data_IF_006715076560
#
_entry.id   IF_006715076560
#
_cell.length_a   1.000
_cell.length_b   1.000
_cell.length_c   1.000
_cell.angle_alpha   90.00
_cell.angle_beta   90.00
_cell.angle_gamma   90.00
#
_symmetry.space_group_name_H-M   'P 1'
#
loop_
_entity.id
_entity.type
_entity.pdbx_description
1 polymer ?
#
# COMPACT_ATOMS: atom_id res chain seq x y z
N UNK A 1 -27.61 3.90 6.73
CA UNK A 1 -26.71 4.83 6.43
C UNK A 1 -25.21 4.08 8.19
N UNK A 2 -23.92 4.20 7.44
CA UNK A 2 -22.99 3.74 7.91
C UNK A 2 -22.45 4.61 9.68
N UNK A 3 -22.72 3.78 10.94
CA UNK A 3 -22.22 4.29 11.81
C UNK A 3 -20.86 3.92 12.02
N UNK A 4 -20.15 3.62 11.29
CA UNK A 4 -18.57 2.99 11.70
C UNK A 4 -17.97 3.40 10.41
N UNK A 5 -16.85 3.79 10.19
CA UNK A 5 -15.88 3.70 8.67
C UNK A 5 -14.74 2.45 8.88
N UNK A 6 -14.75 2.02 7.66
CA UNK A 6 -13.44 1.04 7.53
C UNK A 6 -12.57 2.16 6.83
N UNK A 7 -11.08 2.68 7.79
CA UNK A 7 -10.30 3.03 7.29
C UNK A 7 -8.99 3.00 6.45
N UNK A 8 -9.04 0.95 6.18
CA UNK A 8 -8.23 0.19 5.59
C UNK A 8 -8.81 -0.54 5.18
N UNK A 9 -7.96 -0.83 3.63
CA UNK A 9 -8.81 -1.77 2.36
C UNK A 9 -8.12 -3.37 3.10
N UNK A 10 -7.62 -3.59 4.40
CA UNK A 10 -7.51 -4.59 5.21
C UNK A 10 -8.87 -4.85 5.42
N UNK A 11 -9.99 -4.07 5.95
CA UNK A 11 -11.10 -4.29 6.51
C UNK A 11 -12.08 -4.65 5.57
N UNK A 12 -12.01 -4.62 4.07
CA UNK A 12 -12.76 -4.72 3.16
C UNK A 12 -12.20 -6.40 2.56
N UNK A 13 -11.91 -6.77 2.97
CA UNK A 13 -11.32 -8.50 2.34
C UNK A 13 -10.43 -9.48 3.23
N UNK A 14 -10.67 -8.63 4.73
CA UNK A 14 -10.65 -9.96 5.82
C UNK A 14 -10.79 -10.83 5.85
N UNK A 15 -12.51 -11.38 5.10
CA UNK A 15 -12.95 -12.16 5.47
C UNK A 15 -12.67 -13.25 4.22
N UNK A 16 -12.07 -12.76 3.39
CA UNK A 16 -11.58 -13.48 1.74
C UNK A 16 -10.74 -15.16 2.04
N UNK A 17 -9.33 -14.43 2.60
CA UNK A 17 -8.29 -15.19 2.76
C UNK A 17 -8.69 -16.81 3.42
N UNK A 18 -9.84 -17.26 3.94
CA UNK A 18 -10.23 -18.25 4.96
C UNK A 18 -10.61 -19.47 3.99
N UNK A 19 -11.51 -18.51 3.30
CA UNK A 19 -12.98 -19.35 1.78
C UNK A 19 -12.52 -19.94 0.97
N UNK A 20 -11.05 -19.17 0.44
CA UNK A 20 -10.01 -19.77 -1.05
C UNK A 20 -8.83 -20.44 -1.16
N UNK A 21 -8.59 -20.79 0.45
CA UNK A 21 -7.32 -22.11 0.53
C UNK A 21 -7.41 -22.84 -0.39
N UNK A 22 -6.34 -23.70 -1.21
CA UNK A 22 -6.63 -25.15 -1.45
C UNK A 22 -5.68 -25.80 -0.30
N UNK A 23 -6.10 -27.02 -0.81
CA UNK A 23 -5.54 -28.27 -0.43
C UNK A 23 -4.17 -28.82 -0.34
N UNK A 24 -3.56 -27.52 -1.12
CA UNK A 24 -1.93 -27.92 -1.65
C UNK A 24 -0.91 -26.73 -1.08
N UNK A 25 0.32 -28.11 -0.42
CA UNK A 25 1.30 -27.38 0.45
C UNK A 25 2.06 -26.29 -0.19
N UNK A 26 3.00 -25.46 0.15
CA UNK A 26 3.64 -24.75 -0.28
C UNK A 26 4.65 -25.67 -0.75
N UNK A 27 5.09 -26.97 -0.01
CA UNK A 27 6.44 -27.93 -0.64
C UNK A 27 5.93 -28.48 -1.41
N UNK A 28 4.64 -28.58 -1.96
CA UNK A 28 4.75 -29.48 -3.24
C UNK A 28 4.01 -28.12 -4.20
N UNK A 29 3.81 -27.44 -3.79
CA UNK A 29 3.90 -26.23 -5.30
C UNK A 29 4.52 -25.84 -5.46
N UNK A 30 5.79 -24.92 -5.16
CA UNK A 30 6.79 -24.19 -5.46
C UNK A 30 7.97 -24.48 -6.17
N UNK A 31 8.12 -25.82 -5.96
CA UNK A 31 9.54 -26.71 -6.83
C UNK A 31 9.04 -26.75 -8.13
N UNK A 32 7.61 -26.90 -8.63
CA UNK A 32 7.14 -26.96 -9.63
C UNK A 32 7.13 -25.80 -10.77
N UNK A 33 6.87 -24.58 -9.75
CA UNK A 33 6.50 -23.08 -10.06
C UNK A 33 7.76 -22.48 -10.37
N UNK A 34 8.59 -22.37 -9.21
CA UNK A 34 9.93 -21.57 -9.52
C UNK A 34 10.88 -22.45 -10.30
N UNK A 35 10.57 -23.93 -10.93
CA UNK A 35 11.52 -24.73 -12.06
C UNK A 35 11.02 -23.73 -13.37
N UNK A 36 9.94 -23.14 -13.49
CA UNK A 36 9.25 -22.92 -14.78
C UNK A 36 9.04 -21.39 -14.69
N UNK A 37 8.65 -20.99 -15.90
CA UNK A 37 8.98 -19.81 -16.02
C UNK A 37 7.23 -18.75 -15.29
N UNK A 38 7.51 -17.76 -15.63
CA UNK A 38 6.45 -16.86 -14.93
C UNK A 38 5.46 -16.65 -15.70
N UNK A 39 4.16 -16.87 -15.13
CA UNK A 39 3.21 -16.81 -16.21
C UNK A 39 2.37 -15.72 -15.87
N UNK A 40 2.48 -14.67 -14.34
CA UNK A 40 2.12 -13.66 -14.29
C UNK A 40 3.27 -12.07 -14.21
N UNK A 41 2.59 -11.05 -14.53
CA UNK A 41 3.52 -9.53 -13.67
C UNK A 41 3.84 -10.05 -12.87
N UNK A 42 5.20 -9.17 -12.87
CA UNK A 42 5.58 -9.25 -11.57
C UNK A 42 6.35 -7.90 -11.01
N UNK A 43 6.28 -7.80 -9.28
CA UNK A 43 7.01 -6.71 -8.70
C UNK A 43 8.31 -7.57 -7.85
N UNK A 44 8.88 -6.42 -7.14
CA UNK A 44 9.75 -7.15 -6.08
C UNK A 44 9.03 -6.28 -5.21
N UNK A 45 8.94 -6.80 -3.60
CA UNK A 45 8.75 -5.90 -2.56
C UNK A 45 10.13 -5.96 -1.20
N UNK A 46 10.59 -5.39 -1.32
CA UNK A 46 12.10 -5.05 -0.26
C UNK A 46 11.46 -4.50 1.32
N UNK A 47 11.69 -5.05 2.06
CA UNK A 47 11.24 -4.58 3.51
C UNK A 47 11.93 -4.40 4.15
N UNK A 48 12.40 -3.08 5.12
CA UNK A 48 12.77 -2.69 5.54
C UNK A 48 12.82 -2.53 7.27
N UNK A 49 12.74 -3.50 8.03
CA UNK A 49 11.64 -3.28 9.22
C UNK A 49 12.48 -2.42 10.28
N UNK A 50 13.12 -1.23 9.63
CA UNK A 50 13.78 -0.47 10.51
C UNK A 50 13.26 1.13 10.38
N UNK A 51 13.00 1.99 11.84
CA UNK A 51 12.94 3.30 12.09
C UNK A 51 13.56 3.93 12.95
N UNK A 52 14.66 5.20 12.27
CA UNK A 52 15.38 5.90 13.01
C UNK A 52 14.52 6.66 14.58
N UNK A 53 13.50 6.71 14.29
CA UNK A 53 12.40 7.14 14.90
C UNK A 53 10.80 6.56 15.08
N UNK A 54 10.82 6.02 16.35
CA UNK A 54 9.18 5.61 16.11
C UNK A 54 7.97 6.87 16.42
N UNK A 55 7.21 6.41 15.29
CA UNK A 55 6.20 7.62 15.47
C UNK A 55 4.58 7.34 16.67
N UNK A 56 4.28 8.39 17.59
CA UNK A 56 3.45 8.32 18.35
C UNK A 56 2.16 7.44 18.16
N UNK A 57 1.87 7.39 16.96
CA UNK A 57 0.39 6.49 16.55
C UNK A 57 0.75 5.30 14.94
N UNK A 58 2.11 4.92 15.18
CA UNK A 58 2.66 3.69 14.68
C UNK A 58 2.23 2.25 15.21
N UNK A 59 1.24 1.20 14.89
CA UNK A 59 1.26 0.18 15.48
C UNK A 59 2.42 -0.83 14.73
N UNK A 60 3.01 -0.17 14.37
CA UNK A 60 4.10 -1.58 13.49
C UNK A 60 5.01 -1.78 14.62
N UNK A 61 5.46 -3.22 14.58
CA UNK A 61 6.05 -4.08 15.37
C UNK A 61 7.89 -3.66 14.29
N UNK A 62 8.32 -3.84 15.67
CA UNK A 62 10.17 -4.06 15.13
C UNK A 62 10.45 -5.07 15.74
N UNK A 63 11.70 -5.51 15.08
CA UNK A 63 12.34 -6.75 15.47
C UNK A 63 13.07 -5.87 16.50
N UNK A 64 13.42 -6.39 17.65
CA UNK A 64 14.27 -6.04 18.73
C UNK A 64 15.53 -7.20 18.16
N UNK A 65 15.58 -7.97 17.62
CA UNK A 65 17.04 -8.66 17.44
C UNK A 65 17.50 -8.69 16.51
N UNK A 66 17.24 -7.44 15.00
CA UNK A 66 18.27 -7.11 13.99
C UNK A 66 19.03 -6.46 13.97
N UNK A 67 20.11 -6.26 13.53
CA UNK A 67 21.31 -5.62 13.45
C UNK A 67 21.13 -4.94 11.66
N UNK A 68 20.72 -3.52 12.26
CA UNK A 68 20.57 -2.68 11.53
C UNK A 68 21.92 -2.54 10.44
N UNK A 69 23.12 -2.79 10.96
CA UNK A 69 24.37 -2.36 10.40
C UNK A 69 24.64 -3.62 9.68
N UNK A 70 23.77 -4.58 9.27
CA UNK A 70 24.43 -5.99 8.66
C UNK A 70 23.57 -6.51 7.85
N UNK A 71 22.70 -5.84 7.91
CA UNK A 71 20.87 -6.00 7.72
C UNK A 71 20.92 -6.08 5.65
N UNK A 72 21.55 -5.21 5.35
CA UNK A 72 21.58 -5.36 3.91
C UNK A 72 22.28 -6.30 2.95
N UNK A 73 22.97 -7.13 4.38
CA UNK A 73 24.17 -7.98 3.77
C UNK A 73 23.20 -9.54 3.64
N UNK A 74 22.18 -9.66 4.21
CA UNK A 74 21.14 -10.42 5.11
C UNK A 74 20.35 -10.46 3.41
N UNK A 75 20.12 -8.93 3.13
CA UNK A 75 19.01 -8.46 1.63
C UNK A 75 19.63 -9.10 0.60
N UNK A 76 21.27 -8.85 0.57
CA UNK A 76 21.70 -9.49 -0.87
C UNK A 76 21.52 -10.88 -0.70
N UNK A 77 22.16 -11.61 0.01
CA UNK A 77 22.30 -13.12 0.33
C UNK A 77 20.83 -13.37 -0.18
N UNK A 78 19.72 -13.22 0.52
CA UNK A 78 18.18 -13.55 0.20
C UNK A 78 18.05 -13.02 -1.58
N UNK A 79 18.32 -11.92 -2.07
CA UNK A 79 18.42 -11.51 -3.52
C UNK A 79 19.41 -12.62 -4.50
N UNK A 80 20.77 -12.86 -4.10
CA UNK A 80 21.33 -13.32 -4.94
C UNK A 80 20.50 -15.23 -4.65
N UNK A 81 20.22 -15.50 -3.45
CA UNK A 81 19.44 -16.95 -3.60
C UNK A 81 17.92 -17.20 -4.33
N UNK A 82 17.79 -16.08 -3.91
CA UNK A 82 16.28 -16.30 -5.32
C UNK A 82 16.10 -16.11 -6.47
N UNK A 83 17.54 -15.66 -6.96
CA UNK A 83 17.22 -15.03 -8.33
C UNK A 83 17.57 -15.98 -9.29
N UNK A 84 18.39 -17.23 -8.43
CA UNK A 84 18.87 -18.60 -9.72
C UNK A 84 17.56 -19.22 -10.03
N UNK A 85 16.74 -19.34 -9.87
CA UNK A 85 15.27 -20.08 -9.78
C UNK A 85 14.97 -19.18 -11.50
N UNK A 86 14.24 -20.33 -12.59
CA UNK A 86 14.17 -20.12 -13.73
C UNK A 86 12.93 -19.00 -13.69
N UNK A 87 12.09 -19.32 -12.49
CA UNK A 87 10.87 -18.43 -12.68
C UNK A 87 11.02 -16.98 -12.72
N UNK A 88 12.53 -16.60 -11.83
CA UNK A 88 12.88 -14.97 -11.50
C UNK A 88 13.62 -14.68 -12.48
N UNK A 89 13.72 -15.46 -13.77
CA UNK A 89 14.15 -14.83 -14.60
C UNK A 89 13.78 -13.89 -16.18
N UNK A 90 12.28 -13.89 -15.61
CA UNK A 90 11.70 -12.63 -16.30
C UNK A 90 11.61 -11.76 -15.69
N UNK A 91 10.90 -10.76 -16.77
CA UNK A 91 11.44 -9.19 -16.36
C UNK A 91 10.32 -8.78 -15.19
N UNK A 92 10.82 -7.73 -14.44
CA UNK A 92 10.54 -7.34 -12.94
C UNK A 92 10.34 -5.59 -13.34
N UNK A 93 8.83 -5.68 -13.42
CA UNK A 93 7.87 -4.15 -14.29
C UNK A 93 7.90 -2.86 -12.81
N UNK A 94 8.30 -3.50 -11.39
CA UNK A 94 7.98 -2.62 -10.37
C UNK A 94 8.61 -3.09 -9.43
N UNK A 95 9.99 -2.11 -8.35
CA UNK A 95 9.94 -2.70 -7.40
C UNK A 95 9.53 -1.55 -5.99
N UNK A 96 9.19 -1.70 -5.46
CA UNK A 96 9.12 -0.87 -3.95
C UNK A 96 9.93 -1.67 -2.96
N UNK A 97 10.33 -0.62 -1.89
CA UNK A 97 11.02 -0.48 -0.65
C UNK A 97 10.53 -0.13 0.22
N UNK A 98 9.83 -1.13 0.91
CA UNK A 98 8.77 -0.37 2.52
C UNK A 98 8.53 -0.79 3.41
N UNK A 99 8.24 -0.66 4.65
CA UNK A 99 8.03 -1.52 6.21
C UNK A 99 8.16 -0.42 6.78
N UNK A 100 9.03 -0.21 7.53
CA UNK A 100 9.60 0.59 8.41
C UNK A 100 9.97 1.96 8.01
N UNK A 101 11.44 2.44 7.44
CA UNK A 101 11.38 3.79 6.55
C UNK A 101 12.57 2.98 5.65
N UNK A 102 12.52 2.34 4.93
CA UNK A 102 13.84 2.21 4.11
C UNK A 102 14.92 2.80 3.88
N UNK A 103 14.69 3.98 3.91
CA UNK A 103 15.98 5.06 4.15
C UNK A 103 16.29 5.09 5.43
N UNK A 104 16.98 4.40 6.43
CA UNK A 104 17.28 4.10 7.66
C UNK A 104 18.76 3.41 7.52
N UNK A 105 18.67 2.67 6.45
CA UNK A 105 19.69 2.04 6.14
C UNK A 105 20.72 3.55 5.60
N UNK A 106 21.90 3.26 5.60
CA UNK A 106 22.83 4.26 5.17
C UNK A 106 22.17 4.33 3.74
N UNK A 107 23.64 5.96 2.98
CA UNK A 107 23.13 5.90 1.79
C UNK A 107 24.29 4.35 1.06
N UNK A 108 25.70 3.75 1.72
CA UNK A 108 25.84 2.83 0.91
C UNK A 108 25.65 1.33 0.82
N UNK A 109 24.69 1.23 1.95
CA UNK A 109 23.74 0.10 2.15
C UNK A 109 22.87 -0.18 1.17
N UNK A 110 22.45 1.39 1.17
CA UNK A 110 20.82 1.82 0.08
C UNK A 110 21.62 0.97 -1.56
N UNK A 111 22.50 1.44 -1.68
CA UNK A 111 23.01 1.80 -2.82
C UNK A 111 23.40 0.43 -3.22
N UNK A 112 24.61 -0.68 -2.00
CA UNK A 112 24.55 -2.23 -2.50
C UNK A 112 23.26 -2.85 -2.72
N UNK A 113 22.05 -2.60 -1.91
CA UNK A 113 20.97 -3.59 -2.13
C UNK A 113 20.08 -2.99 -3.59
N UNK A 114 20.66 -1.79 -3.95
CA UNK A 114 20.03 -1.35 -5.44
C UNK A 114 20.85 -2.17 -6.26
N UNK A 115 22.10 -2.01 -6.20
CA UNK A 115 23.34 -2.33 -7.25
C UNK A 115 22.71 -4.47 -7.20
N UNK A 116 22.52 -5.06 -6.23
CA UNK A 116 22.65 -6.41 -5.78
C UNK A 116 20.96 -6.78 -7.04
N UNK A 117 20.07 -5.90 -6.84
CA UNK A 117 18.79 -6.30 -7.59
C UNK A 117 19.11 -6.03 -8.98
N UNK A 118 19.45 -4.92 -9.31
CA UNK A 118 20.06 -4.88 -10.71
C UNK A 118 21.49 -5.99 -11.71
N UNK A 119 21.67 -6.33 -10.33
CA UNK A 119 22.79 -7.41 -10.90
C UNK A 119 22.46 -8.72 -11.40
N UNK A 120 21.46 -9.06 -10.31
CA UNK A 120 20.03 -10.56 -10.06
C UNK A 120 19.26 -10.53 -10.59
N UNK A 121 18.49 -9.63 -10.63
CA UNK A 121 16.86 -9.51 -11.37
C UNK A 121 17.21 -8.75 -12.82
N UNK A 122 16.21 -9.09 -13.95
CA UNK A 122 16.07 -8.80 -15.06
C UNK A 122 15.04 -7.15 -14.52
N UNK A 123 15.44 -6.22 -14.44
CA UNK A 123 14.79 -5.18 -14.01
C UNK A 123 14.36 -4.82 -15.68
N UNK A 124 13.25 -4.23 -15.69
CA UNK A 124 12.50 -3.65 -17.22
C UNK A 124 13.11 -2.19 -16.91
N UNK A 125 13.28 -1.80 -18.14
CA UNK A 125 14.43 -0.38 -18.76
C UNK A 125 13.02 0.71 -17.86
N UNK A 126 11.84 0.68 -17.98
CA UNK A 126 10.69 1.95 -17.79
C UNK A 126 10.18 1.18 -16.27
N UNK A 127 10.92 0.89 -15.39
CA UNK A 127 10.28 -0.09 -14.46
C UNK A 127 10.00 0.85 -13.13
N UNK A 128 9.10 1.10 -12.37
CA UNK A 128 9.33 2.12 -11.48
C UNK A 128 9.72 1.08 -10.34
N UNK A 129 10.72 2.29 -9.82
CA UNK A 129 11.79 2.05 -8.52
C UNK A 129 11.73 2.72 -7.50
N UNK A 130 10.28 2.05 -6.52
CA UNK A 130 9.51 3.17 -5.37
C UNK A 130 10.31 3.53 -4.28
N UNK A 131 10.70 4.06 -3.39
CA UNK A 131 10.97 3.68 -1.97
C UNK A 131 10.18 4.43 -0.70
N UNK A 132 9.61 4.01 -0.23
CA UNK A 132 8.89 4.67 1.11
C UNK A 132 9.77 5.47 2.42
N UNK A 133 9.98 6.82 2.51
CA UNK A 133 10.50 6.95 3.01
C UNK A 133 10.00 8.44 4.03
N UNK A 134 10.93 9.00 5.03
CA UNK A 134 10.35 10.34 6.07
C UNK A 134 11.36 10.88 5.37
N UNK A 135 10.82 12.37 5.70
CA UNK A 135 11.28 13.77 5.21
C UNK A 135 12.92 13.68 5.99
N UNK A 136 12.89 13.34 6.93
CA UNK A 136 14.34 13.54 7.96
C UNK A 136 15.48 12.26 7.20
N UNK A 137 14.90 11.40 6.63
CA UNK A 137 15.76 10.30 5.94
C UNK A 137 16.36 10.63 5.09
N UNK A 138 16.08 11.54 4.19
CA UNK A 138 16.21 12.33 2.70
C UNK A 138 17.14 13.15 3.16
N UNK A 139 18.63 12.39 3.32
CA UNK A 139 19.88 13.52 3.32
C UNK A 139 20.14 13.41 2.06
N UNK A 140 20.62 14.29 1.41
CA UNK A 140 21.43 14.80 -0.12
C UNK A 140 21.93 13.38 -0.39
N UNK A 141 23.03 13.22 0.60
CA UNK A 141 23.80 11.31 -0.06
C UNK A 141 22.86 10.33 -0.10
N UNK A 142 21.65 10.54 0.46
CA UNK A 142 20.81 9.27 0.33
C UNK A 142 19.78 9.46 -0.76
N UNK A 143 19.95 10.84 -1.07
CA UNK A 143 18.90 11.17 -2.34
C UNK A 143 19.85 11.02 -3.49
N UNK A 144 21.44 11.23 -3.50
CA UNK A 144 22.15 11.17 -4.29
C UNK A 144 22.26 9.77 -4.61
N UNK A 145 22.72 8.87 -3.30
CA UNK A 145 22.33 7.03 -3.59
C UNK A 145 21.43 6.52 -4.78
N UNK A 146 19.83 7.03 -4.20
CA UNK A 146 18.80 6.61 -4.69
C UNK A 146 18.99 7.11 -6.06
N UNK A 147 18.67 8.59 -6.58
CA UNK A 147 18.86 8.39 -7.81
C UNK A 147 19.99 7.71 -9.04
N UNK A 148 21.11 7.84 -8.32
CA UNK A 148 22.69 7.07 -8.94
C UNK A 148 21.42 5.44 -8.82
N UNK A 149 20.76 4.69 -8.01
CA UNK A 149 20.36 3.45 -7.76
C UNK A 149 19.39 2.91 -8.92
N UNK A 150 18.93 4.31 -9.64
CA UNK A 150 18.03 4.10 -10.57
C UNK A 150 16.22 4.67 -10.33
N UNK A 151 16.57 4.70 -8.61
CA UNK A 151 15.09 5.49 -7.83
C UNK A 151 14.55 6.01 -8.62
N UNK A 152 12.84 6.05 -8.93
CA UNK A 152 12.26 6.96 -10.00
C UNK A 152 10.73 7.42 -9.27
N UNK A 153 10.30 6.69 -8.12
CA UNK A 153 9.72 7.11 -6.76
C UNK A 153 9.78 7.94 -5.24
N UNK A 154 9.16 8.21 -5.10
CA UNK A 154 9.31 8.64 -3.95
C UNK A 154 7.53 8.53 -2.89
N UNK A 155 7.98 7.72 -2.16
CA UNK A 155 6.45 8.47 -1.03
C UNK A 155 6.86 8.51 0.04
N UNK A 156 6.67 10.05 0.59
CA UNK A 156 7.07 10.30 1.81
C UNK A 156 6.42 10.89 2.70
N UNK A 157 6.45 10.30 3.66
CA UNK A 157 5.48 9.70 5.01
C UNK A 157 5.59 11.19 6.18
N UNK A 158 4.72 12.53 4.93
CA UNK A 158 4.99 13.30 5.95
C UNK A 158 4.34 13.97 7.03
N UNK A 159 2.91 13.36 6.87
CA UNK A 159 2.10 13.18 8.01
C UNK A 159 1.29 14.48 8.05
N UNK A 160 1.97 15.51 8.19
CA UNK A 160 1.41 17.12 8.31
C UNK A 160 2.82 17.79 8.17
N UNK A 161 2.40 19.07 8.03
CA UNK A 161 3.45 20.14 7.68
C UNK A 161 3.39 20.94 9.02
N UNK A 162 2.53 21.19 10.06
CA UNK A 162 2.26 21.92 11.45
C UNK A 162 3.21 21.49 12.44
N UNK A 163 3.88 22.22 12.56
CA UNK A 163 4.91 22.30 13.80
C UNK A 163 4.20 21.07 14.99
N UNK A 164 3.42 21.74 15.84
CA UNK A 164 2.78 21.65 16.77
C UNK A 164 2.25 20.06 16.50
N UNK A 165 1.16 19.73 15.23
CA UNK A 165 1.06 18.41 14.87
C UNK A 165 1.93 17.09 14.85
N UNK A 166 2.85 17.51 14.25
CA UNK A 166 4.49 16.83 14.19
C UNK A 166 4.93 16.22 15.36
N UNK A 167 4.80 17.18 16.20
CA UNK A 167 5.54 16.65 17.55
C UNK A 167 4.23 16.25 18.24
N UNK A 168 2.99 16.33 17.91
CA UNK A 168 2.07 15.24 18.79
C UNK A 168 1.88 13.85 17.91
N UNK A 169 2.29 13.87 17.01
CA UNK A 169 2.75 12.85 16.02
C UNK A 169 4.16 12.14 16.19
N UNK A 170 4.92 12.21 16.60
CA UNK A 170 6.27 11.98 17.26
C UNK A 170 7.15 12.29 15.90
N UNK A 171 6.63 13.22 15.09
CA UNK A 171 7.74 13.69 13.55
C UNK A 171 9.00 14.46 14.37
N UNK A 172 10.14 14.16 13.42
CA UNK A 172 11.23 14.97 13.80
C UNK A 172 11.56 16.14 12.58
N UNK A 173 11.80 17.00 12.96
CA UNK A 173 11.88 18.42 11.73
C UNK A 173 11.03 19.59 12.16
N UNK A 174 11.03 20.36 11.16
CA UNK A 174 9.65 21.52 11.49
C UNK A 174 9.39 20.59 9.69
N UNK A 175 7.94 21.59 9.86
CA UNK A 175 7.15 21.43 8.22
C UNK A 175 7.83 21.92 7.23
N UNK A 176 8.77 23.15 7.29
CA UNK A 176 9.03 23.95 6.45
C UNK A 176 10.46 22.60 5.53
N UNK A 177 11.07 22.51 7.10
CA UNK A 177 12.66 21.29 6.76
C UNK A 177 11.90 20.34 6.31
N UNK A 178 11.06 19.63 5.99
CA UNK A 178 10.19 18.58 5.61
C UNK A 178 9.83 18.74 3.74
N UNK A 179 8.85 19.88 3.51
CA UNK A 179 9.10 20.68 2.49
C UNK A 179 10.19 20.92 1.50
N UNK A 180 11.59 21.11 2.10
CA UNK A 180 12.69 21.46 1.69
C UNK A 180 13.24 20.28 0.91
N UNK A 181 12.88 19.49 2.21
CA UNK A 181 13.63 18.04 1.56
C UNK A 181 12.83 17.23 0.84
N UNK A 182 11.47 17.28 0.25
CA UNK A 182 10.83 16.86 -0.89
C UNK A 182 10.78 17.83 -1.94
N UNK A 183 10.97 18.78 -2.18
CA UNK A 183 11.20 20.14 -3.39
C UNK A 183 12.94 19.39 -3.34
N UNK A 184 14.48 19.08 -3.03
CA UNK A 184 15.04 18.95 -3.03
C UNK A 184 15.01 17.51 -3.87
N UNK A 185 14.58 16.65 -3.59
CA UNK A 185 14.08 15.03 -4.11
C UNK A 185 13.53 15.35 -5.51
N UNK A 186 12.75 16.22 -5.72
CA UNK A 186 11.89 16.81 -7.02
C UNK A 186 13.06 17.42 -8.11
N UNK A 187 13.84 18.20 -7.61
CA UNK A 187 15.05 18.73 -8.25
C UNK A 187 16.06 18.11 -8.69
N UNK A 188 16.09 16.90 -8.30
CA UNK A 188 17.27 16.04 -8.35
C UNK A 188 16.74 14.52 -9.25
N UNK A 189 15.57 15.23 -9.73
CA UNK A 189 14.59 14.43 -10.98
C UNK A 189 13.84 13.50 -10.26
N UNK A 190 13.72 12.96 -9.03
CA UNK A 190 12.41 12.13 -8.77
C UNK A 190 11.60 12.49 -8.31
N UNK A 191 10.82 13.19 -9.89
CA UNK A 191 9.53 14.13 -10.12
C UNK A 191 8.39 13.26 -9.79
N UNK A 192 8.09 11.91 -9.93
CA UNK A 192 7.61 11.15 -9.15
C UNK A 192 7.47 10.96 -7.71
N UNK A 193 7.14 12.17 -7.09
CA UNK A 193 7.00 12.16 -5.65
C UNK A 193 5.67 12.32 -4.90
N UNK A 194 5.32 11.40 -4.40
CA UNK A 194 4.23 11.45 -3.39
C UNK A 194 4.86 11.83 -2.15
N UNK A 195 3.19 12.53 -1.66
CA UNK A 195 3.37 12.55 0.13
C UNK A 195 2.21 11.87 0.81
N UNK A 196 2.12 11.80 2.09
CA UNK A 196 1.34 11.11 3.16
C UNK A 196 0.99 11.81 3.88
N UNK A 197 -0.25 11.97 4.28
CA UNK A 197 -0.61 13.62 4.50
C UNK A 197 -2.09 12.02 5.69
N UNK A 198 -1.65 12.37 6.88
CA UNK A 198 -2.13 12.16 7.96
C UNK A 198 -3.68 13.67 8.38
N UNK A 199 -5.17 13.16 7.87
CA UNK A 199 -6.08 13.83 8.93
C UNK A 199 -6.88 13.44 9.98
N UNK A 200 -7.21 14.27 10.40
CA UNK A 200 -8.53 13.78 11.93
C UNK A 200 -7.53 13.02 12.99
N UNK A 201 -6.33 13.92 13.21
CA UNK A 201 -5.82 13.75 14.04
C UNK A 201 -6.51 14.77 16.02
N UNK A 202 -5.90 13.95 16.70
CA UNK A 202 -6.36 15.28 17.80
C UNK A 202 -6.33 16.52 18.12
N UNK A 203 -7.25 16.95 18.37
CA UNK A 203 -6.93 18.79 18.32
C UNK A 203 -7.05 19.30 16.70
N UNK A 204 -6.88 18.98 16.16
CA UNK A 204 -6.51 18.94 14.46
C UNK A 204 -7.90 20.50 13.63
N UNK A 205 -7.26 21.58 13.42
CA UNK A 205 -7.88 22.58 13.04
C UNK A 205 -8.21 22.56 11.76
N UNK A 206 -8.99 23.11 10.79
CA UNK A 206 -9.32 23.61 9.63
C UNK A 206 -7.80 24.96 9.06
N UNK A 207 -7.61 25.09 9.98
CA UNK A 207 -6.57 26.15 9.22
C UNK A 207 -5.22 25.51 9.15
N UNK A 208 -4.77 24.26 10.21
CA UNK A 208 -4.14 23.43 10.25
C UNK A 208 -4.22 22.46 9.04
N UNK A 209 -5.38 21.99 8.40
CA UNK A 209 -5.60 20.97 7.13
C UNK A 209 -5.54 22.38 5.97
N UNK A 210 -5.50 23.16 6.37
CA UNK A 210 -5.59 24.67 4.88
C UNK A 210 -4.13 24.69 4.64
N UNK A 211 -3.23 25.00 5.67
CA UNK A 211 -2.22 24.88 5.48
C UNK A 211 -1.06 23.81 4.90
N UNK A 212 -1.46 22.72 5.55
CA UNK A 212 -0.92 21.36 4.77
C UNK A 212 -1.06 21.33 3.31
N UNK A 213 -2.47 21.45 3.08
CA UNK A 213 -3.44 21.52 1.39
C UNK A 213 -2.37 22.15 0.77
N UNK A 214 -2.21 23.79 1.53
CA UNK A 214 -1.57 24.96 0.44
C UNK A 214 -0.06 24.73 0.50
N UNK A 215 0.45 23.68 0.91
CA UNK A 215 2.19 23.45 1.24
C UNK A 215 2.28 22.30 -0.04
N UNK A 216 1.45 21.70 0.44
CA UNK A 216 1.29 20.47 -0.98
C UNK A 216 1.19 20.86 -2.50
N UNK A 217 0.35 21.60 -2.72
CA UNK A 217 -0.32 22.89 -3.85
C UNK A 217 1.33 23.08 -4.39
N UNK A 218 1.85 24.24 -3.28
CA UNK A 218 3.19 24.78 -3.49
C UNK A 218 3.92 23.95 -3.96
N UNK A 219 4.36 23.14 -3.22
CA UNK A 219 5.19 21.47 -3.61
C UNK A 219 4.85 21.18 -4.84
N UNK A 220 3.47 20.79 -5.87
CA UNK A 220 3.36 20.43 -7.01
C UNK A 220 3.49 18.68 -6.77
N UNK A 221 3.62 17.97 -6.27
CA UNK A 221 3.91 16.93 -6.23
C UNK A 221 3.47 15.89 -6.68
N UNK A 222 3.81 14.63 -7.28
CA UNK A 222 2.46 13.59 -8.07
C UNK A 222 1.74 13.05 -7.55
N UNK A 223 1.81 12.89 -6.34
CA UNK A 223 0.36 12.79 -5.48
C UNK A 223 0.31 12.50 -4.03
N UNK A 224 -0.40 12.38 -3.52
CA UNK A 224 -1.09 12.55 -2.44
C UNK A 224 -1.52 11.58 -1.45
N UNK A 225 -1.42 10.44 -0.57
CA UNK A 225 -1.74 9.60 0.29
C UNK A 225 -2.46 10.06 1.15
N UNK A 226 -3.87 10.05 1.63
CA UNK A 226 -4.67 10.56 2.70
C UNK A 226 -4.93 9.75 3.64
N UNK A 227 -4.85 9.73 4.84
CA UNK A 227 -4.90 8.83 5.62
C UNK A 227 -5.70 9.22 6.62
N UNK A 228 -6.92 8.79 7.39
CA UNK A 228 -7.55 9.16 8.66
C UNK A 228 -6.97 8.61 9.34
N UNK A 229 -6.73 9.00 10.55
CA UNK A 229 -5.55 8.43 12.15
C UNK A 229 -6.58 7.41 12.11
N UNK A 230 -5.34 6.13 12.33
CA UNK A 230 -5.84 4.90 12.98
C UNK A 230 -5.46 5.12 14.22
N UNK A 231 -6.58 4.78 15.18
CA UNK A 231 -5.82 4.99 17.03
C UNK A 231 -5.80 3.84 17.08
N UNK A 232 -4.21 3.21 17.79
CA UNK A 232 -4.36 1.90 18.37
C UNK A 232 -4.17 2.17 19.58
N UNK A 233 -4.46 0.72 20.06
CA UNK A 233 -4.52 0.78 21.54
C UNK A 233 -3.20 0.42 21.89
N UNK A 234 -2.48 0.20 21.05
CA UNK A 234 -0.66 -0.34 21.84
C UNK A 234 0.06 1.09 21.23
N UNK A 235 -0.59 2.11 20.53
CA UNK A 235 0.74 3.21 20.43
C UNK A 235 0.42 4.21 21.42
N UNK A 236 1.61 4.89 21.42
CA UNK A 236 2.01 5.47 22.85
C UNK A 236 0.83 7.35 22.35
N UNK A 237 0.90 7.24 21.35
CA UNK A 237 -0.43 8.18 21.07
C UNK A 237 -1.72 7.75 21.67
N UNK A 238 -2.33 6.70 21.74
CA UNK A 238 -3.46 6.20 22.33
C UNK A 238 -3.37 6.53 24.02
N UNK A 239 -2.28 6.31 24.53
CA UNK A 239 -2.25 6.09 26.13
C UNK A 239 -1.86 7.27 26.39
N UNK A 240 -1.75 8.65 25.91
CA UNK A 240 -1.85 9.80 25.96
C UNK A 240 -3.47 10.20 25.73
N UNK A 241 -4.26 10.16 25.28
CA UNK A 241 -5.30 10.72 25.33
C UNK A 241 -6.38 10.01 25.76
N UNK A 242 -7.33 11.38 26.08
CA UNK A 242 -8.48 11.34 27.40
C UNK A 242 -9.50 10.32 26.30
N UNK A 243 -9.92 9.98 27.16
CA UNK A 243 -11.33 9.36 26.71
C UNK A 243 -12.21 10.00 25.36
N UNK A 244 -12.10 11.50 26.25
CA UNK A 244 -12.77 12.89 25.05
C UNK A 244 -12.21 12.62 24.37
N UNK A 245 -10.96 12.93 24.11
CA UNK A 245 -10.22 12.71 22.83
C UNK A 245 -10.53 11.58 22.11
N UNK A 246 -10.53 10.44 22.25
CA UNK A 246 -10.14 9.45 21.75
C UNK A 246 -12.11 9.35 21.22
N UNK A 247 -12.75 9.79 21.36
CA UNK A 247 -13.94 9.54 21.17
C UNK A 247 -14.42 10.77 20.16
N UNK A 248 -13.96 11.87 20.41
CA UNK A 248 -13.96 12.92 19.41
C UNK A 248 -13.23 12.80 18.11
N UNK A 249 -12.42 11.58 17.88
CA UNK A 249 -11.77 11.63 16.56
C UNK A 249 -13.27 10.50 15.62
N UNK A 250 -14.17 9.98 16.54
CA UNK A 250 -15.25 8.95 15.59
C UNK A 250 -16.53 9.83 15.47
N UNK A 251 -16.52 11.03 15.46
CA UNK A 251 -16.98 12.15 14.84
C UNK A 251 -16.84 11.62 13.10
N UNK A 252 -17.98 11.08 13.07
CA UNK A 252 -17.83 10.71 11.19
C UNK A 252 -18.08 11.85 10.00
N UNK A 253 -18.93 13.40 10.88
CA UNK A 253 -19.26 14.17 10.61
C UNK A 253 -18.29 15.56 10.03
N UNK A 254 -17.65 15.34 11.42
CA UNK A 254 -15.98 16.35 11.60
C UNK A 254 -14.71 15.42 10.30
N UNK A 255 -14.67 13.80 10.49
CA UNK A 255 -13.97 13.32 9.70
C UNK A 255 -14.53 13.52 8.13
N UNK A 256 -15.37 13.19 7.54
CA UNK A 256 -16.23 13.50 6.37
C UNK A 256 -15.53 15.05 6.18
N UNK A 257 -16.36 16.40 6.70
CA UNK A 257 -16.13 17.13 6.34
C UNK A 257 -14.76 17.70 6.21
N UNK A 258 -13.15 17.26 6.89
CA UNK A 258 -12.43 17.45 6.46
C UNK A 258 -11.88 16.65 5.25
N UNK A 259 -12.19 15.20 5.07
CA UNK A 259 -12.02 14.45 4.42
C UNK A 259 -12.70 15.43 2.64
N UNK A 260 -13.76 16.05 3.11
CA UNK A 260 -14.19 16.28 1.33
C UNK A 260 -13.83 17.66 1.17
N UNK A 261 -12.95 18.98 2.55
CA UNK A 261 -12.11 19.54 2.07
C UNK A 261 -10.85 19.72 0.99
N UNK A 262 -10.33 18.47 1.69
CA UNK A 262 -9.24 17.45 0.76
C UNK A 262 -9.46 17.87 -0.84
N UNK A 263 -10.80 16.77 -1.23
CA UNK A 263 -10.90 16.54 -2.29
C UNK A 263 -11.59 17.76 -2.93
N UNK A 264 -12.10 19.08 -2.51
CA UNK A 264 -11.99 20.36 -3.14
C UNK A 264 -10.77 20.90 -3.68
N UNK A 265 -9.89 21.31 -1.94
CA UNK A 265 -8.72 22.01 -2.22
C UNK A 265 -8.14 21.48 -3.67
N UNK A 266 -7.81 19.91 -2.94
CA UNK A 266 -6.68 19.36 -4.02
C UNK A 266 -7.21 19.00 -5.86
N UNK A 267 -8.62 18.61 -5.95
CA UNK A 267 -9.30 18.63 -6.62
C UNK A 267 -9.71 20.10 -7.31
N UNK A 268 -9.63 21.06 -7.06
CA UNK A 268 -9.41 22.12 -7.77
C UNK A 268 -8.23 22.52 -8.52
N UNK A 269 -7.43 22.03 -7.48
CA UNK A 269 -5.46 22.11 -8.42
C UNK A 269 -5.46 20.98 -9.17
N UNK A 270 -6.02 20.09 -10.10
CA UNK A 270 -6.35 18.79 -10.73
C UNK A 270 -5.84 17.25 -10.38
N UNK A 271 -5.51 17.25 -8.72
CA UNK A 271 -5.60 16.21 -8.42
C UNK A 271 -7.15 15.27 -8.95
N UNK A 272 -6.65 13.85 -8.99
CA UNK A 272 -7.86 12.87 -9.13
C UNK A 272 -7.82 11.72 -8.38
N UNK A 273 -8.60 11.08 -7.83
CA UNK A 273 -8.65 9.70 -7.03
C UNK A 273 -8.39 9.15 -7.99
N UNK A 274 -6.96 7.91 -7.75
CA UNK A 274 -6.93 7.20 -7.94
C UNK A 274 -6.76 5.99 -7.18
N UNK A 275 -7.23 6.14 -6.18
CA UNK A 275 -7.54 4.68 -4.94
C UNK A 275 -8.29 5.76 -3.81
N UNK A 276 -9.02 4.93 -2.56
CA UNK A 276 -9.77 5.75 -1.82
C UNK A 276 -8.90 6.75 -0.79
N UNK A 277 -7.52 6.11 -0.78
CA UNK A 277 -6.73 7.12 0.19
C UNK A 277 -5.50 7.47 -0.61
N UNK A 278 -5.62 7.69 -2.19
CA UNK A 278 -4.54 8.24 -2.79
C UNK A 278 -5.35 9.52 -4.26
N UNK A 279 -4.90 10.43 -4.21
CA UNK A 279 -5.13 11.40 -5.09
C UNK A 279 -3.39 11.41 -5.71
N UNK A 280 -3.90 11.57 -6.98
CA UNK A 280 -2.82 11.76 -7.99
C UNK A 280 -2.85 12.88 -9.28
N UNK A 281 -2.18 14.18 -9.33
CA UNK A 281 -1.90 14.76 -10.42
C UNK A 281 -1.65 14.53 -11.73
N UNK A 282 -2.33 14.71 -12.85
CA UNK A 282 -1.73 14.70 -14.44
C UNK A 282 -1.08 12.95 -14.73
N UNK A 283 -1.33 12.16 -14.14
CA UNK A 283 -1.41 10.99 -14.41
C UNK A 283 0.25 10.58 -14.55
N UNK A 284 1.11 11.96 -13.16
CA UNK A 284 2.03 11.56 -13.09
C UNK A 284 2.68 10.49 -11.82
N UNK A 285 1.70 9.98 -11.23
CA UNK A 285 2.10 8.76 -10.51
C UNK A 285 0.85 8.00 -10.62
N UNK A 286 1.82 6.78 -11.34
CA UNK A 286 0.03 5.96 -11.90
C UNK A 286 0.71 4.59 -11.01
N UNK A 287 1.43 4.58 -9.84
CA UNK A 287 1.44 3.33 -8.71
C UNK A 287 1.62 2.28 -9.07
N UNK A 288 2.71 1.60 -10.16
CA UNK A 288 2.74 0.40 -10.70
C UNK A 288 3.04 -0.56 -9.97
N UNK A 289 3.54 -0.67 -9.16
CA UNK A 289 3.75 -1.21 -7.93
C UNK A 289 2.29 -1.78 -7.28
N UNK A 290 1.66 -1.30 -6.89
CA UNK A 290 0.25 -1.54 -6.37
C UNK A 290 -0.52 -1.80 -7.54
N UNK A 291 -0.12 -1.24 -8.49
CA UNK A 291 -1.21 -1.72 -9.35
C UNK A 291 -1.09 -3.24 -10.34
N UNK A 292 0.13 -3.43 -10.38
CA UNK A 292 0.43 -4.75 -10.92
C UNK A 292 0.29 -6.19 -9.66
N UNK A 293 0.58 -5.83 -8.54
CA UNK A 293 0.33 -6.48 -7.19
C UNK A 293 -0.99 -7.29 -7.64
N UNK A 294 -2.10 -5.88 -7.51
CA UNK A 294 -3.70 -6.19 -6.84
C UNK A 294 -4.41 -6.67 -8.69
N UNK A 295 -3.77 -6.40 -9.76
CA UNK A 295 -4.25 -6.60 -10.75
C UNK A 295 -3.59 -7.98 -11.32
N UNK A 296 -3.71 -9.26 -10.09
CA UNK A 296 -3.50 -10.49 -10.62
C UNK A 296 -2.26 -11.01 -10.46
N UNK A 297 -0.67 -9.63 -10.22
CA UNK A 297 0.46 -9.97 -10.39
C UNK A 297 1.39 -10.68 -9.24
N UNK A 298 2.14 -11.44 -9.80
CA UNK A 298 2.78 -11.88 -8.30
C UNK A 298 4.11 -10.45 -7.80
N UNK A 299 4.41 -10.67 -6.32
CA UNK A 299 4.74 -10.14 -5.37
C UNK A 299 6.01 -10.88 -5.20
N UNK A 300 7.17 -10.69 -5.08
CA UNK A 300 8.29 -11.25 -5.03
C UNK A 300 8.96 -10.60 -3.77
N UNK A 301 8.77 -10.63 -2.22
CA UNK A 301 8.73 -10.17 -1.22
C UNK A 301 9.96 -10.44 -0.61
N UNK A 302 10.63 -9.91 -0.03
CA UNK A 302 12.19 -10.32 -0.07
C UNK A 302 12.31 -9.46 1.27
N UNK A 303 13.45 -9.75 2.82
CA UNK A 303 13.36 -9.65 3.75
C UNK A 303 12.63 -9.79 4.82
N UNK A 304 12.98 -9.33 5.63
CA UNK A 304 12.48 -10.18 7.11
C UNK A 304 10.94 -9.68 7.37
N UNK A 305 9.86 -10.08 8.01
CA UNK A 305 8.30 -9.45 8.03
C UNK A 305 8.02 -9.34 6.46
N UNK A 306 8.51 -9.44 5.30
CA UNK A 306 7.96 -9.13 4.09
C UNK A 306 7.08 -10.02 3.39
N UNK A 307 6.15 -9.48 2.74
CA UNK A 307 4.52 -10.59 2.47
C UNK A 307 4.02 -10.12 0.96
N UNK A 308 4.42 -11.17 0.06
CA UNK A 308 4.25 -11.36 -1.08
C UNK A 308 3.48 -12.59 -1.41
N UNK A 309 3.41 -12.88 -2.78
CA UNK A 309 3.02 -14.00 -3.39
C UNK A 309 4.19 -14.58 -4.79
N UNK A 310 4.08 -15.79 -5.19
CA UNK A 310 4.53 -16.90 -6.21
C UNK A 310 3.43 -16.85 -7.01
N UNK A 311 2.81 -16.37 -8.42
CA UNK A 311 1.41 -16.92 -8.18
C UNK A 311 0.41 -16.92 -7.73
N UNK A 312 -0.15 -18.51 -7.15
CA UNK A 312 -1.11 -18.74 -6.34
C UNK A 312 -0.62 -18.58 -4.75
N UNK A 313 0.68 -18.99 -4.61
CA UNK A 313 1.19 -19.34 -3.19
C UNK A 313 1.54 -17.86 -2.29
N UNK A 314 0.43 -17.35 -1.44
CA UNK A 314 0.65 -16.44 -0.91
C UNK A 314 1.66 -16.89 0.71
N UNK A 315 2.58 -15.55 1.12
CA UNK A 315 3.04 -16.32 1.81
C UNK A 315 3.82 -14.40 2.60
N UNK A 316 4.17 -14.64 4.30
CA UNK A 316 5.25 -13.69 4.57
C UNK A 316 6.77 -14.62 5.13
N UNK A 317 7.45 -13.56 5.19
CA UNK A 317 8.59 -13.94 5.98
C UNK A 317 8.50 -14.16 7.11
N UNK A 318 9.36 -14.74 8.30
CA UNK A 318 9.42 -14.63 9.62
C UNK A 318 10.29 -12.89 10.03
N UNK A 319 9.31 -12.74 10.80
CA UNK A 319 10.27 -11.61 11.45
C UNK A 319 11.31 -11.05 12.44
N UNK A 320 11.77 -12.48 12.42
CA UNK A 320 12.53 -12.58 14.37
C UNK A 320 13.41 -13.54 13.76
N UNK A 321 13.55 -14.13 12.72
CA UNK A 321 14.35 -15.32 11.54
C UNK A 321 14.64 -14.60 10.41
N UNK A 322 16.04 -15.40 10.18
CA UNK A 322 16.52 -14.81 8.89
C UNK A 322 15.64 -15.98 8.06
N UNK A 323 15.16 -15.40 6.65
CA UNK A 323 14.33 -15.67 5.85
C UNK A 323 15.18 -17.35 4.88
N UNK A 324 16.46 -17.68 5.20
CA UNK A 324 17.10 -18.75 5.03
C UNK A 324 16.78 -20.02 5.67
N UNK A 325 15.71 -20.56 4.51
CA UNK A 325 15.52 -22.25 4.67
C UNK A 325 16.59 -22.86 3.29
N UNK A 326 17.61 -23.50 4.25
CA UNK A 326 18.37 -24.42 2.49
C UNK A 326 17.49 -25.44 1.47
N UNK A 327 15.95 -25.95 1.38
CA UNK A 327 15.40 -26.15 0.72
C UNK A 327 14.32 -25.06 -0.54
N UNK A 328 13.80 -24.39 0.14
CA UNK A 328 13.05 -23.17 -0.80
C UNK A 328 13.09 -21.61 0.31
N UNK A 329 13.03 -20.63 -0.79
CA UNK A 329 14.23 -19.74 -0.66
C UNK A 329 12.64 -18.73 -0.08
N UNK A 330 11.45 -19.07 -0.08
CA UNK A 330 9.93 -18.60 0.47
C UNK A 330 9.89 -19.01 1.60
N UNK A 331 9.43 -18.40 3.24
CA UNK A 331 8.39 -19.13 4.32
C UNK A 331 7.80 -20.57 4.40
N UNK A 332 7.86 -20.98 5.16
CA UNK A 332 6.58 -22.43 5.42
C UNK A 332 5.63 -22.02 5.67
N UNK A 333 5.27 -20.67 6.11
CA UNK A 333 4.25 -19.95 6.42
C UNK A 333 3.22 -19.68 5.68
N UNK A 334 3.55 -19.66 3.98
CA UNK A 334 2.63 -19.31 3.28
C UNK A 334 1.12 -20.43 2.83
N UNK A 335 0.56 -20.07 2.41
CA UNK A 335 -0.93 -21.24 1.79
C UNK A 335 -0.92 -20.72 0.29
N UNK A 336 -1.27 -21.56 -0.78
CA UNK A 336 -1.78 -22.01 -2.34
C UNK A 336 -3.49 -21.43 -2.23
N UNK A 337 -3.60 -20.83 -2.68
CA UNK A 337 -5.37 -20.52 -3.28
C UNK A 337 -5.68 -20.54 -4.21
N UNK A 338 -6.79 -21.19 -4.67
CA UNK A 338 -7.30 -21.03 -5.49
C UNK A 338 -7.26 -20.62 -7.33
N UNK A 339 -6.95 -20.32 -8.17
CA UNK A 339 -7.27 -19.18 -8.89
C UNK A 339 -7.79 -18.07 -9.30
N UNK A 340 -9.28 -18.74 -8.68
CA UNK A 340 -10.29 -17.34 -8.09
C UNK A 340 -10.27 -16.48 -7.54
N UNK A 341 -9.29 -16.85 -6.32
CA UNK A 341 -8.92 -15.44 -5.36
C UNK A 341 -7.93 -14.37 -5.76
N UNK A 342 -7.38 -14.32 -6.63
CA UNK A 342 -6.04 -13.85 -7.27
C UNK A 342 -7.36 -13.04 -7.90
N UNK A 343 -8.15 -13.65 -8.78
CA UNK A 343 -9.39 -12.53 -9.10
C UNK A 343 -10.27 -11.75 -8.65
N UNK A 344 -10.91 -12.37 -7.61
CA UNK A 344 -11.14 -11.44 -6.51
C UNK A 344 -10.69 -10.42 -5.75
N UNK A 345 -8.97 -10.51 -5.81
CA UNK A 345 -8.38 -9.62 -5.07
C UNK A 345 -8.18 -8.46 -6.11
N UNK A 346 -8.18 -8.93 -7.02
CA UNK A 346 -8.54 -7.79 -8.61
C UNK A 346 -9.74 -7.31 -8.11
N UNK A 347 -10.51 -7.77 -7.94
CA UNK A 347 -12.13 -7.05 -8.37
C UNK A 347 -11.96 -6.22 -7.22
N UNK A 348 -11.73 -6.34 -5.79
CA UNK A 348 -11.09 -5.68 -4.72
C UNK A 348 -10.57 -4.63 -4.66
N UNK A 349 -9.35 -4.79 -5.42
CA UNK A 349 -8.91 -3.11 -5.66
C UNK A 349 -9.32 -2.71 -6.56
N UNK A 350 -9.99 -3.00 -7.94
CA UNK A 350 -10.95 -2.12 -8.98
C UNK A 350 -11.62 -1.55 -8.35
N UNK A 351 -12.30 -1.81 -7.35
CA UNK A 351 -13.56 -1.18 -6.40
C UNK A 351 -12.96 -0.37 -5.70
N UNK A 352 -11.59 -0.29 -5.39
CA UNK A 352 -10.65 0.78 -4.17
C UNK A 352 -10.59 1.89 -5.62
N UNK A 353 -10.57 1.34 -6.78
CA UNK A 353 -10.58 2.95 -7.84
C UNK A 353 -11.35 3.67 -7.35
N UNK A 354 -12.81 3.69 -7.29
CA UNK A 354 -13.97 4.11 -7.06
C UNK A 354 -14.78 3.87 -8.20
N UNK A 355 -14.57 3.02 -9.19
CA UNK A 355 -15.48 3.40 -10.50
C UNK A 355 -14.61 1.40 -10.98
N UNK A 356 -15.54 0.99 -11.12
CA UNK A 356 -15.63 -0.59 -11.82
C UNK A 356 -16.53 -0.59 -12.38
N UNK A 357 -15.86 -1.91 -13.71
CA UNK A 357 -17.07 -2.23 -14.79
C UNK A 357 -17.28 -4.13 -14.32
N UNK A 358 -18.74 -3.83 -13.62
CA UNK A 358 -18.87 -5.28 -12.95
C UNK A 358 -19.46 -6.31 -14.17
N UNK A 359 -19.05 -6.25 -15.61
CA UNK A 359 -19.44 -6.95 -16.24
C UNK A 359 -18.07 -7.49 -17.01
N UNK A 360 -16.94 -7.10 -16.57
CA UNK A 360 -15.54 -7.43 -16.82
C UNK A 360 -15.21 -8.37 -15.70
N UNK A 361 -15.55 -8.41 -14.50
CA UNK A 361 -15.34 -8.97 -13.43
C UNK A 361 -16.25 -10.14 -13.47
N UNK A 362 -17.04 -9.75 -13.98
CA UNK A 362 -18.39 -10.44 -13.96
C UNK A 362 -17.81 -12.24 -14.81
N UNK A 363 -17.86 -11.84 -16.26
CA UNK A 363 -16.63 -12.27 -16.73
C UNK A 363 -15.70 -13.24 -16.56
N UNK A 364 -14.87 -12.70 -15.57
CA UNK A 364 -13.90 -13.08 -15.23
C UNK A 364 -13.54 -14.25 -14.06
N UNK A 365 -14.73 -14.05 -13.48
CA UNK A 365 -15.19 -14.81 -12.35
C UNK A 365 -16.46 -15.86 -12.23
N UNK A 366 -16.90 -15.82 -13.55
CA UNK A 366 -17.99 -16.84 -14.09
C UNK A 366 -19.43 -16.60 -13.23
N UNK A 367 -19.82 -15.26 -12.44
CA UNK A 367 -20.95 -15.12 -11.83
C UNK A 367 -21.06 -13.60 -12.19
N UNK A 368 -22.62 -13.77 -12.28
CA UNK A 368 -23.44 -12.55 -12.62
C UNK A 368 -23.20 -11.47 -11.33
N UNK A 369 -21.88 -10.25 -10.96
CA UNK A 369 -22.08 -9.91 -9.75
C UNK A 369 -23.04 -9.23 -9.81
N UNK A 370 -23.61 -8.48 -11.25
CA UNK A 370 -24.68 -7.54 -10.84
C UNK A 370 -26.10 -7.93 -10.61
N UNK A 371 -26.43 -9.11 -10.47
CA UNK A 371 -27.69 -9.71 -9.86
C UNK A 371 -27.15 -10.27 -8.54
N UNK A 372 -25.78 -10.96 -8.51
CA UNK A 372 -26.04 -11.24 -6.84
C UNK A 372 -25.67 -10.05 -5.94
N UNK A 373 -24.76 -8.89 -6.81
CA UNK A 373 -25.36 -7.65 -5.79
C UNK A 373 -26.51 -6.65 -5.92
N UNK A 374 -27.10 -7.19 -6.83
CA UNK A 374 -28.23 -6.14 -6.48
C UNK A 374 -29.58 -5.79 -5.39
N UNK A 375 -29.73 -6.39 -4.55
CA UNK A 375 -30.05 -6.28 -3.61
C UNK A 375 -29.37 -4.89 -2.70
N UNK A 376 -28.38 -5.06 -2.69
CA UNK A 376 -27.22 -4.26 -2.05
C UNK A 376 -26.61 -2.97 -2.89
N UNK A 377 -26.96 -3.23 -4.10
CA UNK A 377 -26.87 -1.92 -5.31
C UNK A 377 -27.78 -0.75 -5.32
N UNK A 378 -29.09 -1.47 -5.11
CA UNK A 378 -30.96 -0.93 -4.83
C UNK A 378 -30.20 0.06 -3.75
N UNK A 379 -30.18 -0.75 -2.30
CA UNK A 379 -30.00 -0.11 -1.34
C UNK A 379 -29.18 0.96 -1.48
N UNK A 380 -27.81 0.80 -1.95
CA UNK A 380 -26.88 1.84 -1.63
C UNK A 380 -27.18 2.74 -2.80
N UNK A 381 -27.84 2.62 -3.98
CA UNK A 381 -27.93 3.97 -5.33
C UNK A 381 -29.09 4.40 -4.51
N UNK A 382 -29.93 3.86 -3.81
CA UNK A 382 -31.11 4.90 -3.00
C UNK A 382 -30.89 5.76 -1.84
N UNK A 383 -29.52 5.22 -1.01
CA UNK A 383 -28.74 5.92 0.32
C UNK A 383 -27.65 6.91 -0.31
N UNK A 384 -27.43 6.83 -1.93
CA UNK A 384 -26.72 7.77 -2.74
C UNK A 384 -25.15 7.63 -2.24
N UNK A 385 -25.15 6.57 -2.25
CA UNK A 385 -23.42 5.93 -2.08
C UNK A 385 -22.60 5.74 -3.27
N UNK A 386 -23.30 4.94 -4.27
CA UNK A 386 -23.11 4.50 -5.20
C UNK A 386 -24.26 5.06 -6.58
N UNK A 387 -23.93 4.96 -8.02
CA UNK A 387 -24.29 5.04 -8.85
C UNK A 387 -23.77 3.85 -9.78
N UNK A 388 -24.96 3.86 -10.69
CA UNK A 388 -24.68 2.39 -11.77
C UNK A 388 -25.29 2.51 -13.28
N UNK A 389 -24.31 2.66 -13.97
CA UNK A 389 -24.47 2.97 -15.72
C UNK A 389 -24.13 2.06 -16.44
N UNK A 390 -25.58 1.23 -16.55
CA UNK A 390 -25.20 -0.38 -17.41
C UNK A 390 -24.65 -1.20 -16.76
N UNK A 391 -22.96 -1.61 -16.48
CA UNK A 391 -22.33 -3.19 -15.93
C UNK A 391 -21.35 -1.78 -14.49
N UNK A 392 -21.06 -0.47 -15.15
CA UNK A 392 -20.33 0.50 -14.56
C UNK A 392 -21.00 0.93 -12.80
N UNK A 393 -20.58 0.23 -12.09
CA UNK A 393 -20.40 1.19 -10.61
C UNK A 393 -19.64 2.07 -10.21
N UNK A 394 -20.07 3.05 -9.53
CA UNK A 394 -18.84 4.19 -9.84
C UNK A 394 -19.40 4.94 -7.81
N UNK A 395 -18.51 4.91 -7.16
CA UNK A 395 -18.57 5.67 -5.39
C UNK A 395 -19.07 6.78 -5.89
N UNK A 396 -20.63 7.67 -5.20
CA UNK A 396 -20.60 9.49 -5.20
C UNK A 396 -19.27 9.64 -4.46
N UNK A 397 -19.30 10.89 -4.22
CA UNK A 397 -18.65 11.53 -2.99
C UNK A 397 -18.53 10.74 -1.78
N UNK A 398 -19.73 10.94 -0.91
CA UNK A 398 -20.10 10.02 0.18
C UNK A 398 -19.91 8.48 0.41
N UNK A 399 -20.28 7.64 -1.31
CA UNK A 399 -19.58 6.45 -1.09
C UNK A 399 -18.21 6.24 -1.16
N UNK A 400 -17.03 7.43 -1.52
CA UNK A 400 -15.86 7.52 -1.42
C UNK A 400 -15.31 7.49 -0.51
N UNK A 401 -16.16 8.54 0.38
CA UNK A 401 -15.82 8.28 2.10
C UNK A 401 -15.96 6.82 3.31
N UNK A 402 -16.98 5.85 2.28
CA UNK A 402 -17.52 4.69 3.07
C UNK A 402 -17.00 3.73 2.34
N UNK A 403 -15.92 3.76 1.72
CA UNK A 403 -14.95 2.98 -0.23
C UNK A 403 -15.09 1.53 0.76
N UNK A 404 -14.49 1.14 1.90
CA UNK A 404 -14.15 0.12 2.83
C UNK A 404 -15.46 -0.79 2.97
N UNK A 405 -16.54 -0.22 3.91
CA UNK A 405 -17.44 -0.43 4.04
C UNK A 405 -18.31 -0.85 2.63
N UNK A 406 -18.31 -0.07 1.70
CA UNK A 406 -19.24 -1.00 0.49
C UNK A 406 -18.47 -1.88 -0.02
N UNK A 407 -17.23 -1.98 -0.45
CA UNK A 407 -16.33 -2.95 -1.03
C UNK A 407 -16.62 -3.92 -0.07
N UNK A 408 -16.17 -4.46 1.31
CA UNK A 408 -17.10 -5.07 2.47
C UNK A 408 -18.13 -5.46 2.48
N UNK A 409 -19.32 -5.24 2.16
CA UNK A 409 -20.06 -5.24 1.96
C UNK A 409 -20.56 -5.97 0.79
N UNK A 410 -19.80 -5.48 -0.56
CA UNK A 410 -20.36 -6.27 -1.71
C UNK A 410 -20.06 -7.70 -1.98
N UNK A 411 -18.73 -7.73 -1.30
CA UNK A 411 -17.71 -8.74 -1.48
C UNK A 411 -18.11 -10.26 -0.75
N UNK A 412 -18.94 -9.64 1.21
CA UNK A 412 -19.79 -10.49 1.91
C UNK A 412 -20.89 -10.99 0.89
N UNK A 413 -21.55 -10.78 -0.05
CA UNK A 413 -22.55 -11.71 -1.32
C UNK A 413 -21.58 -12.69 -1.91
N UNK A 414 -20.07 -12.17 -2.19
CA UNK A 414 -19.44 -13.81 -2.46
C UNK A 414 -19.19 -14.93 -1.65
N UNK A 415 -20.38 -15.83 -1.84
CA UNK A 415 -20.50 -16.64 -0.83
C UNK A 415 -19.38 -18.27 -1.60
N UNK A 416 -18.28 -18.96 -1.33
CA UNK A 416 -18.04 -19.96 -1.49
C UNK A 416 -19.23 -20.85 -2.57
N UNK A 417 -20.32 -20.98 -1.63
CA UNK A 417 -21.51 -21.83 -1.68
C UNK A 417 -22.59 -21.36 -2.99
N UNK A 418 -22.34 -19.92 -3.17
CA UNK A 418 -23.04 -20.02 -4.32
C UNK A 418 -21.68 -19.52 -6.09
N UNK A 419 -20.88 -19.79 -5.45
CA UNK A 419 -19.73 -19.48 -6.48
C UNK A 419 -19.40 -20.55 -7.65
N UNK A 420 -19.77 -20.45 -8.95
CA UNK A 420 -19.59 -21.70 -9.99
C UNK A 420 -18.50 -22.25 -9.51
N UNK A 421 -18.14 -23.65 -9.98
CA UNK A 421 -17.28 -24.71 -9.61
C UNK A 421 -15.76 -23.93 -10.02
N UNK A 422 -15.92 -22.56 -10.91
CA UNK A 422 -14.72 -21.99 -11.69
C UNK A 422 -14.37 -21.35 -10.18
N UNK A 423 -15.04 -21.41 -9.30
CA UNK A 423 -14.47 -20.67 -7.93
C UNK A 423 -14.03 -21.22 -6.96
N UNK A 424 -14.32 -22.77 -7.06
CA UNK A 424 -13.47 -23.62 -6.23
C UNK A 424 -12.41 -23.96 -6.55
#
# INVERSE_FOLDING_TARGET
MYTVRYKSHHDASRNLKNRYAAAVTGEAYLPTVLAGSAQSRRVIYIHVPFCNKVCSFCPFHRPDALDRRTYHEELIREIRRVSVFPYMQAPVEAVNFGGGTPTSLSPAQMAAVLSALHTHFRIAPDAEISVETSATELTDAMLDSLVSGGVNRLSVGIQTFDDGARRLLGRRGSGAAAAARVAAAMARGISNTSVDLIYNYPGQTDGQLASDLHTIRALDVAGVSIYSLMLHEKTPLYRRLSETERQALLDLRREKALFDRILDTLGADGYRMLELTKLVKGGRDRYDYMEIRHSGGSCIALGRGAGGNIENYFYHNAADAPVISERIPFSASGRVFVPAYRRLDALVYAMQKGVVDLGVYSAQLDVDLKTLFSAKLERLCADGFVMMRGDTLSLTRDGLFFGNNIISELIDCIAPEKASPALR
#
